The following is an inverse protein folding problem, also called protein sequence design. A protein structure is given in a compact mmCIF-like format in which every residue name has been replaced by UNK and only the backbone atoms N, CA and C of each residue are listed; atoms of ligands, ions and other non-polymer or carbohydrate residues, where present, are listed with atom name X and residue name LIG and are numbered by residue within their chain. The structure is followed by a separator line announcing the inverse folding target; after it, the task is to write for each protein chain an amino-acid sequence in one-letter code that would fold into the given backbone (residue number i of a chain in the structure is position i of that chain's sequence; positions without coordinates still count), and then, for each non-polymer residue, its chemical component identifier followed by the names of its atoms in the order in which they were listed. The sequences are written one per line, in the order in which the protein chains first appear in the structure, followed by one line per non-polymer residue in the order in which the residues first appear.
data_IF_767480065660
#
_entry.id   IF_767480065660
#
_cell.length_a   1.000
_cell.length_b   1.000
_cell.length_c   1.000
_cell.angle_alpha   90.00
_cell.angle_beta   90.00
_cell.angle_gamma   90.00
#
_symmetry.space_group_name_H-M   'P 1'
#
loop_
_entity.id
_entity.type
_entity.pdbx_description
1 polymer ?
#
# COMPACT_ATOMS: atom_id res chain seq x y z
N UNK A 1 28.73 -5.64 -15.89
CA UNK A 1 28.29 -5.29 -14.49
C UNK A 1 27.58 -5.73 -13.38
N UNK A 2 28.43 -5.23 -12.31
CA UNK A 2 28.08 -5.92 -11.08
C UNK A 2 26.53 -6.14 -10.11
N UNK A 3 26.27 -6.99 -9.88
CA UNK A 3 24.84 -7.40 -9.28
C UNK A 3 24.49 -6.74 -8.44
N UNK A 4 25.19 -5.68 -7.41
CA UNK A 4 24.62 -4.62 -7.22
C UNK A 4 24.83 -3.80 -7.52
N UNK A 5 25.18 -3.34 -8.79
CA UNK A 5 24.85 -1.79 -9.39
C UNK A 5 23.32 -2.74 -10.53
N UNK A 6 22.93 -3.66 -10.83
CA UNK A 6 22.04 -4.09 -11.26
C UNK A 6 21.06 -4.13 -10.78
N UNK A 7 21.00 -4.39 -9.59
CA UNK A 7 19.84 -4.19 -8.25
C UNK A 7 19.48 -2.76 -8.03
N UNK A 8 20.63 -2.40 -7.89
CA UNK A 8 20.38 -0.72 -7.30
C UNK A 8 19.57 0.27 -9.17
N UNK A 9 20.05 -0.27 -10.44
CA UNK A 9 19.39 0.20 -11.47
C UNK A 9 18.39 -0.03 -11.72
N UNK A 10 18.09 -1.63 -11.52
CA UNK A 10 15.96 -1.78 -11.89
C UNK A 10 15.62 -1.77 -10.25
N UNK A 11 16.23 -1.25 -9.80
CA UNK A 11 15.69 -0.70 -8.27
C UNK A 11 14.99 0.52 -8.06
N UNK A 12 15.67 1.50 -8.56
CA UNK A 12 15.40 2.91 -9.27
C UNK A 12 14.65 3.18 -10.06
N UNK A 13 14.64 2.26 -11.10
CA UNK A 13 13.38 1.90 -12.52
C UNK A 13 12.55 1.88 -11.73
N UNK A 14 12.05 0.95 -10.99
CA UNK A 14 10.80 0.18 -10.66
C UNK A 14 10.57 1.43 -9.19
N UNK A 15 11.22 1.82 -8.82
CA UNK A 15 10.60 2.96 -7.75
C UNK A 15 10.00 4.43 -8.64
N UNK A 16 10.56 4.54 -9.74
CA UNK A 16 9.69 5.93 -10.66
C UNK A 16 8.24 5.42 -11.49
N UNK A 17 7.92 3.90 -11.46
CA UNK A 17 6.93 3.54 -11.97
C UNK A 17 5.87 2.78 -10.79
N UNK A 18 6.39 2.93 -9.59
CA UNK A 18 5.81 2.40 -8.43
C UNK A 18 4.22 2.43 -8.11
N UNK A 19 3.98 3.95 -8.65
CA UNK A 19 2.63 4.69 -8.46
C UNK A 19 1.69 3.26 -9.79
N UNK A 20 2.13 2.84 -10.67
CA UNK A 20 1.61 2.26 -11.52
C UNK A 20 1.28 0.68 -11.64
N UNK A 21 1.68 -0.12 -10.37
CA UNK A 21 1.55 -1.02 -10.29
C UNK A 21 -0.23 -1.17 -9.93
N UNK A 22 -1.07 -0.94 -9.75
CA UNK A 22 -2.41 -1.01 -8.81
C UNK A 22 -2.91 -1.18 -10.64
N UNK A 23 -2.37 -0.34 -11.50
CA UNK A 23 -3.02 -0.73 -12.63
C UNK A 23 -2.53 -2.43 -13.30
N UNK A 24 -1.36 -2.69 -13.11
CA UNK A 24 -0.84 -3.86 -13.49
C UNK A 24 -1.28 -5.26 -13.23
N UNK A 25 -1.79 -4.82 -11.94
CA UNK A 25 -2.76 -5.78 -10.99
C UNK A 25 -4.13 -6.06 -11.54
N UNK A 26 -5.14 -4.82 -12.00
CA UNK A 26 -6.35 -4.96 -12.58
C UNK A 26 -6.36 -5.12 -13.89
N UNK A 27 -5.40 -5.59 -14.86
CA UNK A 27 -5.64 -6.06 -15.68
C UNK A 27 -5.19 -7.82 -15.76
N UNK A 28 -4.13 -8.07 -14.72
CA UNK A 28 -3.89 -9.38 -14.22
C UNK A 28 -4.75 -10.29 -13.87
N UNK A 29 -5.90 -9.23 -12.91
CA UNK A 29 -6.98 -9.80 -11.91
C UNK A 29 -8.24 -10.29 -13.12
N UNK A 30 -8.23 -9.75 -14.49
CA UNK A 30 -8.87 -9.82 -15.16
C UNK A 30 -9.54 -11.27 -15.52
N UNK A 31 -8.17 -11.98 -15.90
CA UNK A 31 -8.23 -13.53 -16.62
C UNK A 31 -8.48 -14.31 -15.21
N UNK A 32 -8.39 -14.09 -14.45
CA UNK A 32 -8.40 -14.41 -12.81
C UNK A 32 -10.08 -14.33 -12.71
N UNK A 33 -10.54 -13.67 -12.67
CA UNK A 33 -12.23 -13.36 -12.16
C UNK A 33 -12.61 -14.05 -13.44
N UNK A 34 -12.44 -14.41 -14.24
CA UNK A 34 -13.37 -15.44 -15.71
C UNK A 34 -13.16 -16.71 -15.25
N UNK A 35 -11.73 -16.70 -14.77
CA UNK A 35 -11.47 -18.36 -14.91
C UNK A 35 -11.78 -18.81 -12.99
N UNK A 36 -12.33 -17.81 -12.49
CA UNK A 36 -13.10 -18.10 -10.84
C UNK A 36 -14.28 -18.50 -10.92
N UNK A 37 -15.08 -19.42 -10.86
CA UNK A 37 -16.51 -19.94 -10.85
C UNK A 37 -16.61 -19.04 -9.89
N UNK A 38 -17.93 -18.13 -10.26
CA UNK A 38 -18.82 -17.61 -9.26
C UNK A 38 -19.80 -18.47 -8.44
N UNK A 39 -20.46 -19.43 -9.53
CA UNK A 39 -21.20 -20.90 -8.72
C UNK A 39 -20.72 -20.88 -6.88
N UNK A 40 -19.19 -21.20 -6.58
CA UNK A 40 -18.50 -21.18 -5.43
C UNK A 40 -18.95 -20.47 -4.39
N UNK A 41 -19.03 -19.20 -4.46
CA UNK A 41 -19.35 -18.40 -3.92
C UNK A 41 -20.96 -18.13 -3.72
N UNK A 42 -21.36 -18.48 -4.63
CA UNK A 42 -23.07 -18.39 -4.40
C UNK A 42 -23.83 -19.82 -4.04
N UNK A 43 -22.79 -20.98 -3.99
CA UNK A 43 -23.10 -21.96 -3.42
C UNK A 43 -22.64 -22.02 -1.90
N UNK A 44 -21.69 -21.42 -1.38
CA UNK A 44 -21.28 -21.19 0.10
C UNK A 44 -21.20 -19.66 0.80
N UNK A 45 -22.34 -19.23 0.54
CA UNK A 45 -22.09 -17.70 0.63
C UNK A 45 -22.06 -17.23 1.88
N UNK A 46 -21.82 -18.02 3.33
CA UNK A 46 -20.96 -18.34 4.45
C UNK A 46 -19.25 -17.95 4.34
N UNK A 47 -19.27 -18.77 3.58
CA UNK A 47 -17.23 -18.81 3.24
C UNK A 47 -17.32 -18.13 2.61
N UNK A 48 -17.95 -17.51 1.40
CA UNK A 48 -17.67 -16.54 0.53
C UNK A 48 -17.69 -15.19 1.76
N UNK A 49 -18.38 -14.85 2.69
CA UNK A 49 -19.18 -13.98 3.58
C UNK A 49 -17.63 -13.52 4.34
N UNK A 50 -17.13 -14.61 4.97
CA UNK A 50 -15.94 -14.54 6.03
C UNK A 50 -14.45 -14.31 5.26
N UNK A 51 -14.28 -14.89 4.14
CA UNK A 51 -13.54 -14.49 3.03
C UNK A 51 -13.34 -12.94 2.83
N UNK A 52 -14.32 -12.64 2.59
CA UNK A 52 -14.81 -11.15 1.93
C UNK A 52 -14.05 -10.03 3.43
N UNK A 53 -15.27 -10.41 4.47
CA UNK A 53 -14.76 -9.55 5.58
C UNK A 53 -12.88 -9.82 6.88
N UNK A 54 -12.51 -10.92 5.94
CA UNK A 54 -10.92 -11.07 6.30
C UNK A 54 -10.52 -10.54 5.27
N UNK A 55 -10.43 -10.09 3.98
CA UNK A 55 -9.94 -9.65 2.51
C UNK A 55 -9.88 -7.99 3.09
N UNK A 56 -11.27 -7.37 3.47
CA UNK A 56 -11.47 -6.18 4.19
C UNK A 56 -10.72 -5.63 5.16
N UNK A 57 -10.71 -6.94 6.31
CA UNK A 57 -9.87 -6.66 7.44
C UNK A 57 -8.36 -6.45 7.15
N UNK A 58 -7.80 -7.40 6.08
CA UNK A 58 -6.34 -7.09 5.77
C UNK A 58 -6.10 -5.65 5.17
N UNK A 59 -7.04 -5.34 4.17
CA UNK A 59 -6.81 -4.08 3.62
C UNK A 59 -6.48 -3.19 4.58
N UNK A 60 -7.62 -3.44 5.57
CA UNK A 60 -8.01 -2.22 6.62
C UNK A 60 -6.91 -1.94 7.52
N UNK A 61 -5.82 -3.06 7.39
CA UNK A 61 -5.24 -3.39 8.64
C UNK A 61 -3.22 -2.86 7.72
N UNK A 62 -3.41 -3.08 6.41
CA UNK A 62 -2.52 -2.49 5.92
C UNK A 62 -2.78 -0.91 5.60
N UNK A 63 -3.92 -0.23 5.40
CA UNK A 63 -4.34 1.17 5.74
C UNK A 63 -3.59 1.47 6.76
N UNK A 64 -4.11 1.04 8.04
CA UNK A 64 -3.78 1.45 9.25
C UNK A 64 -2.17 1.70 9.70
N UNK A 65 -1.09 0.42 9.26
CA UNK A 65 0.16 1.01 9.05
C UNK A 65 0.40 2.04 8.35
N UNK A 66 -0.24 2.26 7.12
CA UNK A 66 0.77 3.35 6.19
C UNK A 66 0.09 4.74 7.40
N UNK A 67 -1.11 4.98 7.72
CA UNK A 67 -1.60 5.55 8.10
C UNK A 67 -0.79 6.16 9.92
N UNK A 68 -0.68 5.47 10.02
CA UNK A 68 0.57 5.33 11.37
C UNK A 68 1.64 5.78 10.62
N UNK A 69 2.38 5.06 9.64
CA UNK A 69 3.65 5.96 9.56
C UNK A 69 3.99 6.88 9.26
N UNK A 70 2.62 7.33 8.20
CA UNK A 70 2.31 8.71 7.82
C UNK A 70 2.60 9.73 8.75
N UNK A 71 1.46 9.52 10.01
CA UNK A 71 1.40 10.30 10.67
C UNK A 71 2.35 10.90 11.86
N UNK A 72 3.40 9.77 11.73
CA UNK A 72 4.09 9.80 12.95
C UNK A 72 5.78 10.03 12.32
N UNK A 73 5.28 10.28 10.95
CA UNK A 73 6.96 10.79 9.91
C UNK A 73 7.22 12.17 10.42
N UNK A 74 8.52 12.33 10.46
CA UNK A 74 9.13 13.70 10.56
C UNK A 74 9.24 14.39 8.80
N UNK A 75 9.30 15.78 8.56
CA UNK A 75 9.40 16.34 7.06
C UNK A 75 10.54 16.19 6.31
N UNK A 76 10.08 16.22 5.12
CA UNK A 76 11.16 15.87 4.05
C UNK A 76 11.59 13.92 3.98
N UNK A 77 10.81 13.22 4.67
CA UNK A 77 11.42 11.71 4.85
C UNK A 77 9.58 11.12 4.31
N UNK A 78 10.17 9.99 3.59
CA UNK A 78 9.10 8.96 3.58
C UNK A 78 7.72 9.72 2.24
N UNK A 79 8.56 10.91 1.66
CA UNK A 79 7.15 11.36 0.52
C UNK A 79 6.93 10.87 -0.56
N UNK A 80 6.01 11.32 -1.40
CA UNK A 80 5.27 10.38 -2.47
C UNK A 80 6.02 11.40 -4.12
N UNK A 81 7.45 11.19 -3.73
CA UNK A 81 8.30 11.62 -4.97
C UNK A 81 8.69 10.12 -5.60
N UNK A 82 8.81 10.06 -6.89
CA UNK A 82 8.48 9.03 -7.64
C UNK A 82 10.45 9.12 -8.39
N UNK A 83 10.64 10.10 -9.01
CA UNK A 83 11.58 10.78 -9.51
C UNK A 83 13.20 10.81 -8.61
N UNK A 84 13.17 10.43 -7.31
CA UNK A 84 14.39 10.53 -6.81
C UNK A 84 13.98 10.29 -5.19
N UNK A 85 14.79 9.27 -4.68
CA UNK A 85 14.79 9.33 -3.51
C UNK A 85 15.05 10.76 -2.16
N UNK A 86 14.69 10.54 -1.27
CA UNK A 86 14.31 11.81 -0.66
C UNK A 86 14.47 11.28 0.92
N UNK A 87 15.26 11.91 1.46
CA UNK A 87 15.28 11.81 3.04
C UNK A 87 15.84 12.93 3.76
N UNK A 88 15.72 13.54 4.52
CA UNK A 88 16.31 14.43 5.04
C UNK A 88 16.77 14.24 6.09
N UNK A 89 16.40 13.22 6.71
CA UNK A 89 16.33 12.61 8.24
C UNK A 89 16.61 11.37 8.43
N UNK A 90 16.94 10.55 9.21
CA UNK A 90 16.81 8.72 9.42
C UNK A 90 15.86 8.59 9.92
N UNK A 91 14.74 7.81 9.29
CA UNK A 91 13.66 7.06 10.82
C UNK A 91 14.32 6.32 11.19
N UNK A 92 14.36 6.17 12.64
CA UNK A 92 15.01 5.11 12.84
C UNK A 92 13.82 4.70 14.75
N UNK A 93 12.87 5.50 14.77
CA UNK A 93 11.70 5.43 15.71
C UNK A 93 10.39 5.10 15.35
N UNK A 94 10.00 5.21 16.17
CA UNK A 94 8.17 4.68 16.13
C UNK A 94 8.27 3.66 15.25
N UNK A 95 7.10 3.06 14.27
CA UNK A 95 7.04 2.28 13.33
C UNK A 95 8.36 1.90 12.41
N UNK A 96 9.40 2.64 12.61
CA UNK A 96 10.40 2.76 11.44
C UNK A 96 11.94 2.06 12.42
N UNK A 97 11.65 2.04 13.90
CA UNK A 97 12.79 1.00 15.19
C UNK A 97 12.06 -0.48 14.55
N UNK A 98 10.68 -1.00 14.60
CA UNK A 98 10.41 -2.25 14.04
C UNK A 98 10.07 -3.14 13.28
N UNK A 99 10.73 -2.14 11.98
CA UNK A 99 10.81 -2.27 10.19
C UNK A 99 11.27 -1.44 9.64
N UNK A 100 11.60 -1.75 8.54
CA UNK A 100 12.86 -0.76 7.62
C UNK A 100 12.27 -0.21 6.54
N UNK A 101 11.16 -1.09 6.48
CA UNK A 101 9.84 -0.56 5.02
C UNK A 101 8.49 -0.74 5.54
N UNK A 102 7.96 0.06 7.05
CA UNK A 102 6.58 -0.12 7.01
C UNK A 102 5.46 0.55 5.74
N UNK A 103 5.76 1.38 5.08
CA UNK A 103 5.06 1.83 4.46
C UNK A 103 4.85 0.40 2.65
N UNK A 104 6.04 -0.04 2.76
CA UNK A 104 5.48 -1.15 1.64
C UNK A 104 5.11 -2.51 2.18
N UNK A 105 5.37 -3.00 3.85
CA UNK A 105 4.18 -3.50 4.66
C UNK A 105 2.96 -3.54 4.55
N UNK A 106 2.46 -1.99 4.58
CA UNK A 106 1.04 -1.42 4.82
C UNK A 106 0.25 -1.31 3.46
N UNK A 107 1.20 -1.28 1.82
CA UNK A 107 0.81 -1.48 0.95
C UNK A 107 0.71 -2.98 -0.10
N UNK A 108 1.10 -3.36 1.02
CA UNK A 108 1.28 -5.51 0.34
C UNK A 108 -0.16 -5.71 1.14
N UNK A 109 -0.11 -5.53 2.48
CA UNK A 109 -1.57 -5.75 2.94
C UNK A 109 -3.00 -5.02 2.37
N UNK A 110 -2.60 -3.74 1.97
CA UNK A 110 -4.00 -3.52 1.10
C UNK A 110 -3.84 -3.95 0.03
N UNK A 111 -3.18 -4.39 -0.93
CA UNK A 111 -3.09 -5.02 -2.30
C UNK A 111 -3.42 -6.46 -2.10
N UNK A 112 -3.29 -7.11 -0.97
CA UNK A 112 -3.41 -8.47 -0.36
C UNK A 112 -4.82 -9.12 -0.42
N UNK A 113 -5.29 -7.67 0.15
CA UNK A 113 -6.79 -8.18 0.70
C UNK A 113 -7.87 -8.10 -0.47
N UNK A 114 -7.37 -7.13 -1.21
CA UNK A 114 -7.86 -6.82 -2.98
C UNK A 114 -7.82 -8.69 -3.32
N UNK A 115 -6.56 -9.04 -3.35
CA UNK A 115 -6.45 -10.29 -4.09
C UNK A 115 -6.86 -11.83 -3.56
N UNK A 116 -7.06 -11.47 -2.09
CA UNK A 116 -7.85 -12.52 -1.62
C UNK A 116 -9.12 -12.38 -1.78
N UNK A 117 -9.59 -11.02 -2.10
CA UNK A 117 -11.35 -10.69 -2.58
C UNK A 117 -11.53 -11.48 -3.97
N UNK A 118 -10.06 -11.60 -4.63
CA UNK A 118 -10.43 -12.45 -5.34
C UNK A 118 -11.12 -13.62 -5.55
N UNK A 119 -11.09 -14.67 -4.59
CA UNK A 119 -11.41 -15.71 -4.06
C UNK A 119 -10.39 -16.99 -5.25
N UNK A 120 -9.01 -16.77 -5.54
CA UNK A 120 -8.06 -17.44 -5.98
C UNK A 120 -6.72 -17.29 -5.13
N UNK A 121 -6.89 -18.54 -4.59
CA UNK A 121 -5.28 -19.04 -4.04
C UNK A 121 -3.33 -19.19 -4.72
N UNK A 122 -4.12 -19.59 -6.16
CA UNK A 122 -2.98 -19.11 -6.50
C UNK A 122 -2.73 -18.22 -7.33
N UNK A 123 -3.50 -16.84 -7.82
CA UNK A 123 -3.63 -15.60 -7.70
C UNK A 123 -3.11 -15.00 -6.65
N UNK A 124 -2.98 -15.24 -5.01
CA UNK A 124 -2.08 -15.01 -4.20
C UNK A 124 -1.27 -14.91 -3.73
N UNK A 125 -0.78 -16.47 -3.93
CA UNK A 125 0.87 -16.90 -4.14
C UNK A 125 1.64 -16.09 -5.47
N UNK A 126 0.87 -16.04 -6.41
CA UNK A 126 1.56 -15.43 -7.61
C UNK A 126 2.02 -13.99 -7.46
N UNK A 127 0.45 -13.59 -7.11
CA UNK A 127 0.88 -11.72 -6.62
C UNK A 127 1.44 -11.53 -5.67
N UNK A 128 1.80 -12.32 -4.37
CA UNK A 128 2.44 -12.32 -3.37
C UNK A 128 4.31 -12.29 -3.57
N UNK A 129 4.45 -13.14 -4.90
CA UNK A 129 5.97 -13.75 -4.80
C UNK A 129 6.35 -12.45 -6.21
N UNK A 130 5.71 -11.83 -6.71
CA UNK A 130 5.83 -10.64 -7.76
C UNK A 130 5.95 -9.36 -6.97
N UNK A 131 5.13 -9.53 -5.85
CA UNK A 131 5.33 -8.01 -5.04
C UNK A 131 6.78 -8.34 -4.16
N UNK A 132 6.92 -9.68 -3.73
CA UNK A 132 8.72 -9.80 -2.86
C UNK A 132 9.22 -9.13 -4.29
N UNK A 133 9.58 -10.12 -5.03
CA UNK A 133 10.63 -9.65 -6.10
C UNK A 133 10.59 -8.14 -6.75
N UNK A 134 9.51 -7.52 -6.86
CA UNK A 134 9.67 -6.08 -7.14
C UNK A 134 9.69 -5.09 -5.86
N UNK A 135 9.31 -5.18 -4.72
CA UNK A 135 9.67 -4.43 -3.91
C UNK A 135 10.80 -5.03 -3.41
N UNK A 136 11.61 -5.82 -3.52
CA UNK A 136 12.95 -6.08 -2.64
C UNK A 136 13.95 -5.41 -3.56
N UNK A 137 13.51 -5.35 -5.17
CA UNK A 137 15.25 -3.93 -5.46
C UNK A 137 14.45 -2.39 -5.28
N UNK A 138 13.37 -2.16 -4.92
CA UNK A 138 12.74 -0.92 -4.95
C UNK A 138 13.37 -0.64 -3.00
N UNK A 139 13.52 -1.65 -2.35
CA UNK A 139 13.91 -1.91 -1.29
C UNK A 139 15.86 -1.48 -1.03
N UNK A 140 16.07 -2.51 -2.17
CA UNK A 140 17.30 -2.42 -2.31
C UNK A 140 18.02 -1.08 -2.35
N UNK A 141 17.47 -0.79 -3.76
CA UNK A 141 17.96 0.95 -4.49
C UNK A 141 17.80 1.41 -3.02
N UNK A 142 16.48 1.58 -2.15
CA UNK A 142 16.54 3.10 -1.13
C UNK A 142 17.74 2.83 -0.40
N UNK A 143 17.77 1.77 0.22
CA UNK A 143 18.64 1.28 1.30
C UNK A 143 20.07 1.60 0.79
N UNK A 144 20.38 1.31 -0.49
CA UNK A 144 21.62 1.79 -0.88
C UNK A 144 21.78 3.19 -0.97
N UNK A 145 20.24 3.95 -1.03
CA UNK A 145 20.16 5.76 -1.22
C UNK A 145 20.59 6.09 0.05
N UNK A 146 20.46 5.09 1.07
CA UNK A 146 19.92 5.61 3.10
C UNK A 146 21.66 5.18 3.56
N UNK A 147 22.66 4.27 2.99
CA UNK A 147 23.50 3.81 3.28
C UNK A 147 24.51 5.02 2.91
N UNK A 148 24.56 5.83 1.95
CA UNK A 148 25.10 6.67 1.14
C UNK A 148 24.97 7.80 1.76
N UNK A 149 23.98 7.99 2.14
CA UNK A 149 23.67 9.47 2.67
C UNK A 149 23.96 9.82 4.28
N UNK A 150 23.88 8.11 5.11
CA UNK A 150 23.44 8.48 6.26
C UNK A 150 24.98 7.78 6.90
N UNK A 151 25.47 6.93 5.95
CA UNK A 151 26.73 6.06 6.06
C UNK A 151 26.85 5.05 7.48
N UNK A 152 27.21 5.13 8.55
CA UNK A 152 27.61 3.96 9.99
C UNK A 152 26.36 4.59 10.67
N UNK A 153 25.34 5.83 10.85
CA UNK A 153 24.00 5.56 11.23
C UNK A 153 22.99 4.31 11.03
N UNK A 154 23.41 4.99 9.38
CA UNK A 154 22.15 3.54 8.49
C UNK A 154 22.51 2.25 9.26
N UNK A 155 23.51 2.38 8.71
CA UNK A 155 23.89 0.40 9.32
C UNK A 155 23.38 0.06 10.57
N UNK A 156 24.30 1.11 11.64
CA UNK A 156 23.74 0.92 12.90
C UNK A 156 22.23 0.35 12.80
N UNK A 157 21.59 1.21 12.38
CA UNK A 157 20.13 0.71 12.61
C UNK A 157 19.76 -0.04 11.57
N UNK A 158 20.16 -0.22 10.24
CA UNK A 158 19.31 -1.02 10.31
C UNK A 158 19.41 -2.97 10.23
N UNK A 159 20.89 -2.64 10.47
CA UNK A 159 21.57 -4.46 11.45
C UNK A 159 20.46 -4.97 12.33
N UNK A 160 20.14 -3.14 13.22
CA UNK A 160 19.18 -4.40 14.51
C UNK A 160 17.38 -4.47 13.60
N UNK A 161 16.94 -3.33 12.63
CA UNK A 161 15.85 -3.45 12.36
C UNK A 161 15.52 -4.29 11.18
N UNK A 162 14.71 -5.44 11.14
CA UNK A 162 14.06 -6.13 9.74
C UNK A 162 13.53 -5.50 8.93
N UNK A 163 13.70 -5.97 7.88
CA UNK A 163 13.35 -5.49 6.58
C UNK A 163 11.90 -4.59 6.21
N UNK A 164 11.04 -6.13 6.63
CA UNK A 164 9.68 -6.37 6.23
C UNK A 164 8.98 -6.77 7.57
N UNK A 165 9.36 -7.62 8.03
CA UNK A 165 7.95 -8.08 9.08
C UNK A 165 8.88 -7.67 10.58
N UNK A 166 7.87 -6.85 11.19
CA UNK A 166 8.01 -5.96 12.14
C UNK A 166 8.20 -6.96 13.70
N UNK A 167 9.33 -6.78 14.13
CA UNK A 167 9.59 -6.99 15.39
C UNK A 167 9.17 -6.00 16.41
N UNK A 168 8.09 -6.27 17.18
CA UNK A 168 7.21 -5.38 17.89
C UNK A 168 8.02 -5.37 19.43
N UNK A 169 9.04 -5.76 19.48
CA UNK A 169 9.82 -6.18 21.03
C UNK A 169 11.18 -5.13 20.72
N UNK A 170 11.16 -4.45 19.61
CA UNK A 170 12.19 -3.25 19.47
C UNK A 170 11.06 -1.59 19.30
N UNK A 171 9.97 -1.37 19.63
CA UNK A 171 9.52 -0.40 19.74
C UNK A 171 10.65 0.14 20.21
N UNK A 172 10.50 1.38 19.70
CA UNK A 172 11.47 2.73 20.37
C UNK A 172 10.48 3.83 20.27
N UNK A 173 9.65 4.58 21.36
CA UNK A 173 9.50 5.84 20.97
C UNK A 173 9.92 6.91 20.15
N UNK A 174 9.04 7.35 19.11
CA UNK A 174 8.95 8.77 18.59
C UNK A 174 9.03 10.09 18.79
N UNK A 175 9.70 10.63 19.04
CA UNK A 175 9.25 12.37 19.59
C UNK A 175 8.18 13.10 18.70
N UNK A 176 7.90 12.75 17.50
CA UNK A 176 7.26 13.16 16.56
C UNK A 176 5.72 13.08 16.53
N UNK A 177 4.78 13.55 17.12
CA UNK A 177 3.06 13.04 18.02
C UNK A 177 2.75 12.82 16.80
N UNK A 178 1.39 11.62 16.46
CA UNK A 178 0.74 11.47 15.30
C UNK A 178 -0.29 12.78 15.06
N UNK A 179 0.23 12.80 13.71
CA UNK A 179 -0.73 14.03 12.95
C UNK A 179 -1.65 12.85 11.87
N UNK A 180 -2.70 13.36 12.08
CA UNK A 180 -3.96 13.35 11.02
C UNK A 180 -4.56 14.11 9.82
N UNK A 181 -3.51 15.59 10.28
CA UNK A 181 -3.76 16.28 8.82
C UNK A 181 -2.61 15.60 7.76
N UNK A 182 -1.75 14.94 8.06
CA UNK A 182 -0.52 14.21 7.25
C UNK A 182 -1.35 12.80 6.89
N UNK A 183 -1.99 12.51 7.56
CA UNK A 183 -3.02 10.91 7.05
C UNK A 183 -3.70 11.91 6.10
N UNK A 184 -4.92 12.54 6.54
CA UNK A 184 -5.68 12.75 6.14
C UNK A 184 -5.03 13.92 4.12
N UNK A 185 -3.99 14.55 4.14
CA UNK A 185 -3.53 14.86 3.14
C UNK A 185 -2.58 14.13 2.30
N UNK A 186 -2.46 13.19 2.36
CA UNK A 186 -1.56 11.76 2.13
C UNK A 186 -2.71 10.70 1.72
N UNK A 187 -3.46 9.59 2.59
CA UNK A 187 -3.67 8.83 2.24
C UNK A 187 -5.02 8.89 1.43
N UNK A 188 -5.68 9.72 1.25
CA UNK A 188 -6.86 9.82 0.47
C UNK A 188 -7.00 9.14 -1.17
N UNK A 189 -5.63 9.26 -1.74
CA UNK A 189 -6.01 8.28 -3.10
C UNK A 189 -5.31 7.35 -2.78
N UNK A 190 -4.65 6.50 -1.70
CA UNK A 190 -4.94 5.25 -1.55
C UNK A 190 -5.86 4.32 -1.52
N UNK A 191 -7.14 5.24 -0.48
CA UNK A 191 -8.50 4.73 0.21
C UNK A 191 -8.77 4.46 -1.11
N UNK A 192 -8.99 5.63 -2.25
CA UNK A 192 -9.87 5.58 -3.45
C UNK A 192 -9.46 4.53 -4.01
N UNK A 193 -8.00 4.53 -4.29
CA UNK A 193 -7.60 3.01 -5.44
C UNK A 193 -7.93 1.62 -4.57
N UNK A 194 -8.24 1.77 -3.28
CA UNK A 194 -8.83 0.59 -2.55
C UNK A 194 -9.95 0.01 -2.57
N UNK A 195 -10.98 1.19 -2.85
CA UNK A 195 -12.16 0.94 -2.45
C UNK A 195 -12.59 0.54 -4.32
N UNK A 196 -11.83 1.69 -5.22
CA UNK A 196 -11.70 1.44 -6.51
C UNK A 196 -11.59 -0.17 -6.74
N UNK A 197 -10.91 -0.71 -6.46
CA UNK A 197 -10.32 -2.14 -6.12
C UNK A 197 -11.17 -3.16 -6.30
N UNK A 198 -11.80 -2.88 -4.85
CA UNK A 198 -13.08 -3.96 -4.49
C UNK A 198 -14.42 -4.01 -5.32
N UNK A 199 -14.40 -2.40 -5.57
CA UNK A 199 -16.24 -2.51 -6.68
C UNK A 199 -15.43 -2.96 -8.13
N UNK A 200 -14.43 -2.65 -8.64
CA UNK A 200 -13.90 -3.79 -10.02
C UNK A 200 -13.78 -4.90 -9.57
N UNK A 201 -13.56 -5.51 -8.77
CA UNK A 201 -13.61 -7.20 -8.78
C UNK A 201 -15.18 -7.68 -8.19
N UNK A 202 -16.02 -6.92 -7.49
CA UNK A 202 -17.29 -6.82 -7.45
C UNK A 202 -17.55 -7.23 -8.68
N UNK A 203 -17.65 -6.12 -9.40
CA UNK A 203 -18.72 -5.67 -10.48
C UNK A 203 -18.12 -6.68 -12.02
N UNK A 204 -16.41 -6.94 -11.75
CA UNK A 204 -15.92 -7.69 -13.04
C UNK A 204 -16.44 -9.25 -13.06
N UNK A 205 -16.45 -9.27 -11.92
CA UNK A 205 -17.07 -10.92 -11.81
C UNK A 205 -18.29 -11.24 -11.95
N UNK A 206 -19.21 -10.25 -11.38
CA UNK A 206 -20.85 -10.72 -11.59
C UNK A 206 -21.12 -10.45 -13.33
N UNK A 207 -20.45 -9.48 -13.50
CA UNK A 207 -20.14 -9.08 -15.13
C UNK A 207 -20.02 -10.59 -16.00
N UNK A 208 -19.24 -11.19 -15.71
CA UNK A 208 -18.64 -12.60 -16.13
C UNK A 208 -19.88 -13.25 -15.84
N UNK A 209 -20.91 -13.92 -14.81
CA UNK A 209 -21.75 -14.41 -14.30
C UNK A 209 -23.13 -14.04 -15.17
N UNK A 210 -23.16 -13.05 -15.59
CA UNK A 210 -24.06 -13.12 -16.64
C UNK A 210 -24.99 -11.85 -15.90
N UNK A 211 -24.74 -11.42 -14.70
CA UNK A 211 -25.52 -10.64 -14.22
C UNK A 211 -25.72 -8.93 -14.28
N UNK A 212 -26.66 -8.72 -14.55
CA UNK A 212 -26.98 -7.10 -14.69
C UNK A 212 -26.18 -6.24 -13.32
N UNK A 213 -26.03 -4.98 -14.24
CA UNK A 213 -25.58 -4.08 -13.11
C UNK A 213 -26.21 -3.50 -11.99
N UNK A 214 -26.26 -3.59 -10.83
CA UNK A 214 -26.46 -3.22 -9.92
C UNK A 214 -26.36 -2.17 -9.05
N UNK A 215 -26.90 -0.86 -8.75
CA UNK A 215 -26.53 0.73 -8.31
C UNK A 215 -26.50 0.72 -6.91
N UNK A 216 -27.14 -0.85 -6.53
CA UNK A 216 -27.91 -0.89 -4.53
C UNK A 216 -26.34 -1.61 -4.26
N UNK A 217 -25.30 -1.99 -4.86
CA UNK A 217 -23.98 -2.92 -4.60
C UNK A 217 -23.59 -2.02 -3.60
N UNK A 218 -22.87 -2.48 -1.92
CA UNK A 218 -22.21 -2.20 -1.13
C UNK A 218 -20.69 -1.52 -1.79
N UNK A 219 -20.40 -2.26 -3.24
CA UNK A 219 -19.16 -2.12 -3.41
C UNK A 219 -18.94 -0.59 -4.22
N UNK A 220 -20.29 -0.65 -4.88
CA UNK A 220 -20.75 0.78 -5.77
C UNK A 220 -20.62 1.60 -4.21
N UNK A 221 -21.50 1.52 -3.72
CA UNK A 221 -21.67 2.72 -2.53
C UNK A 221 -20.48 3.22 -1.74
N UNK A 222 -19.66 2.24 -1.77
CA UNK A 222 -18.46 2.40 -0.72
C UNK A 222 -17.55 3.29 -1.68
N UNK A 223 -17.55 2.67 -3.10
CA UNK A 223 -16.66 3.55 -3.95
C UNK A 223 -16.74 5.22 -4.55
N UNK A 224 -18.21 5.03 -4.00
CA UNK A 224 -18.82 6.45 -4.05
C UNK A 224 -18.40 7.30 -3.41
N UNK A 225 -18.83 6.92 -2.03
CA UNK A 225 -18.24 8.07 -0.57
C UNK A 225 -16.83 8.38 -0.60
N UNK A 226 -16.43 7.08 -0.76
CA UNK A 226 -14.77 7.33 -0.77
C UNK A 226 -14.35 8.07 -2.09
N UNK A 227 -14.62 8.18 -3.37
CA UNK A 227 -14.81 9.13 -3.98
C UNK A 227 -14.91 10.93 -3.56
N UNK A 228 -16.17 10.81 -3.36
CA UNK A 228 -16.78 12.46 -2.31
C UNK A 228 -15.31 12.54 -1.33
N UNK A 229 -15.16 11.78 -1.11
CA UNK A 229 -14.46 12.26 0.10
C UNK A 229 -12.87 12.47 0.00
N UNK A 230 -12.53 11.64 -1.33
CA UNK A 230 -11.02 11.85 -2.02
C UNK A 230 -11.13 13.08 -2.60
N UNK A 231 -12.35 13.58 -3.80
CA UNK A 231 -12.51 14.94 -4.20
C UNK A 231 -12.32 15.71 -3.38
N UNK A 232 -12.66 15.83 -2.08
CA UNK A 232 -13.36 16.66 -0.83
C UNK A 232 -11.68 16.89 -0.38
N UNK A 233 -10.53 15.81 -0.17
CA UNK A 233 -9.58 15.90 0.76
C UNK A 233 -8.61 16.74 -0.57
N UNK A 234 -8.81 16.28 -1.50
CA UNK A 234 -7.80 16.21 -2.50
C UNK A 234 -8.32 18.14 -2.81
N UNK A 235 -9.22 18.74 -3.12
CA UNK A 235 -9.75 20.11 -3.26
C UNK A 235 -8.94 20.92 -2.02
N UNK A 236 -9.37 20.43 -0.83
CA UNK A 236 -8.91 21.10 0.04
C UNK A 236 -7.38 21.15 0.02
N UNK A 237 -6.72 19.92 -0.10
CA UNK A 237 -5.19 19.98 -0.21
C UNK A 237 -4.47 21.33 -1.08
N UNK A 238 -5.44 21.28 -2.42
CA UNK A 238 -4.92 22.07 -3.55
C UNK A 238 -5.36 23.68 -3.35
N UNK A 239 -6.51 24.48 -2.86
CA UNK A 239 -6.91 24.74 -2.73
C UNK A 239 -6.98 26.01 -1.31
N UNK A 240 -6.82 25.29 -0.23
CA UNK A 240 -6.70 25.84 0.91
C UNK A 240 -5.31 25.42 1.72
N UNK A 241 -4.99 26.04 3.10
CA UNK A 241 -4.38 25.53 4.31
C UNK A 241 -4.47 24.85 5.03
N UNK A 242 -5.86 24.05 5.21
CA UNK A 242 -6.57 23.64 6.38
C UNK A 242 -5.80 22.14 6.73
N UNK A 243 -4.94 21.86 5.16
CA UNK A 243 -3.98 20.79 5.42
C UNK A 243 -2.77 20.74 5.51
N UNK A 244 -2.03 21.69 5.79
CA UNK A 244 -0.94 22.75 5.74
C UNK A 244 -1.00 22.30 7.18
N UNK A 245 0.59 21.24 7.92
CA UNK A 245 0.91 21.49 9.02
C UNK A 245 2.23 22.11 9.04
N UNK A 246 3.00 22.81 9.80
CA UNK A 246 4.58 23.08 9.90
C UNK A 246 5.29 21.51 10.76
N UNK A 247 6.27 22.02 10.11
CA UNK A 247 7.31 20.42 10.41
C UNK A 247 7.10 19.44 9.94
N UNK A 248 5.74 18.87 8.90
CA UNK A 248 5.29 18.06 8.27
C UNK A 248 5.91 17.55 6.68
N UNK A 249 5.62 16.86 6.18
CA UNK A 249 5.47 16.90 4.47
C UNK A 249 4.39 16.62 3.93
#
# INVERSE_FOLDING_TARGET
MALIHSFEKSGNWLFRFRGQIPLALFVLAVPVLYFTPVQWTTEKPQIALYVTIIAIFISFLGFFIRAWTIGTTPRGTSGRNTQEQVAETLNSTGIYSMLRHPLYLGNYLMWMGIVIFCFNIYFFIIVSLLFWLYYERIMFAEERFLERKFGQEYLDWSLKAPAFIPNIKKYKPTSVPFSFISVLRREYSGVLAVALSFMFVDLIRRAFAGYEFNWNRISVWAFGITLLMALILRTIKHKTSLLKEEGRS
#
